data_IF_621753592125
#
_entry.id   IF_621753592125
#
_cell.length_a   1.000
_cell.length_b   1.000
_cell.length_c   1.000
_cell.angle_alpha   90.00
_cell.angle_beta   90.00
_cell.angle_gamma   90.00
#
_symmetry.space_group_name_H-M   'P 1'
#
loop_
_entity.id
_entity.type
_entity.pdbx_description
1 polymer ?
#
# COMPACT_ATOMS: atom_id res chain seq x y z
N UNK A 1 9.51 -2.61 -7.85
CA UNK A 1 8.53 -3.76 -6.87
C UNK A 1 9.43 -4.66 -6.79
N UNK A 2 9.95 -5.63 -7.26
CA UNK A 2 10.52 -7.04 -7.60
C UNK A 2 11.91 -6.63 -6.51
N UNK A 3 13.01 -5.96 -6.47
CA UNK A 3 13.20 -5.59 -5.28
C UNK A 3 13.15 -4.86 -3.99
N UNK A 4 12.23 -5.09 -3.73
CA UNK A 4 11.36 -5.11 -2.57
C UNK A 4 10.28 -6.03 -2.13
N UNK A 5 10.20 -6.62 -3.00
CA UNK A 5 9.34 -8.45 -2.93
C UNK A 5 10.99 -8.76 -2.46
N UNK A 6 12.02 -8.86 -3.03
CA UNK A 6 12.98 -10.02 -2.27
C UNK A 6 13.54 -9.26 -1.13
N UNK A 7 13.30 -8.28 -1.12
CA UNK A 7 13.98 -7.28 0.38
C UNK A 7 12.74 -7.74 1.61
N UNK A 8 11.25 -7.91 1.71
CA UNK A 8 10.25 -8.73 2.12
C UNK A 8 10.17 -9.95 2.03
N UNK A 9 10.79 -11.04 1.42
CA UNK A 9 10.60 -12.08 1.64
C UNK A 9 11.85 -12.79 2.09
N UNK A 10 12.88 -11.63 1.71
CA UNK A 10 14.15 -12.53 2.67
C UNK A 10 14.10 -11.64 4.11
N UNK A 11 15.04 -10.87 4.28
CA UNK A 11 16.21 -10.80 5.18
C UNK A 11 14.83 -9.78 6.43
N UNK A 12 13.89 -9.56 6.04
CA UNK A 12 12.90 -8.22 6.92
C UNK A 12 12.03 -9.59 7.35
N UNK A 13 11.18 -10.94 6.85
CA UNK A 13 10.61 -11.36 7.11
C UNK A 13 8.89 -10.96 7.47
N UNK A 14 8.66 -9.91 6.86
CA UNK A 14 7.68 -9.13 6.68
C UNK A 14 6.18 -10.47 6.50
N UNK A 15 5.06 -10.19 7.52
CA UNK A 15 3.82 -10.47 6.80
C UNK A 15 3.30 -9.68 5.99
N UNK A 16 3.25 -8.24 6.44
CA UNK A 16 2.64 -7.23 5.16
C UNK A 16 3.68 -6.19 4.68
N UNK A 17 3.59 -5.71 3.55
CA UNK A 17 3.69 -4.45 2.86
C UNK A 17 2.96 -3.50 2.75
N UNK A 18 3.08 -2.56 2.89
CA UNK A 18 2.16 -1.19 2.85
C UNK A 18 2.83 -0.21 2.27
N UNK A 19 2.37 0.22 0.93
CA UNK A 19 2.56 1.23 -0.04
C UNK A 19 1.59 2.50 0.65
N UNK A 20 2.59 4.01 0.62
CA UNK A 20 1.50 4.77 0.64
C UNK A 20 1.33 5.89 -0.47
N UNK A 21 0.67 6.09 -1.11
CA UNK A 21 0.81 6.86 -2.09
C UNK A 21 0.26 8.25 -2.20
N UNK A 22 0.47 9.19 -2.60
CA UNK A 22 0.42 10.24 -2.43
C UNK A 22 -0.83 10.49 -2.89
N UNK A 23 -2.03 11.36 -2.39
CA UNK A 23 -3.19 12.32 -3.16
C UNK A 23 -3.09 13.43 -3.70
N UNK A 24 -1.70 13.61 -3.73
CA UNK A 24 -1.15 14.79 -4.58
C UNK A 24 -0.76 14.94 -6.00
N UNK A 25 -0.72 13.41 -6.15
CA UNK A 25 -0.39 12.80 -7.73
C UNK A 25 -2.00 13.12 -8.75
N UNK A 26 -1.50 13.35 -9.96
CA UNK A 26 -2.29 13.66 -10.57
C UNK A 26 -3.42 12.48 -11.01
N UNK A 27 -4.78 12.58 -10.76
CA UNK A 27 -5.45 11.60 -10.85
C UNK A 27 -5.69 10.60 -11.60
N UNK A 28 -5.15 10.78 -12.89
CA UNK A 28 -5.05 9.82 -13.92
C UNK A 28 -3.91 8.66 -13.69
N UNK A 29 -3.17 9.40 -12.98
CA UNK A 29 -1.68 9.02 -13.09
C UNK A 29 -2.02 7.98 -11.57
N UNK A 30 -2.52 8.37 -10.65
CA UNK A 30 -3.14 7.61 -9.27
C UNK A 30 -3.93 6.24 -9.85
N UNK A 31 -4.79 6.56 -10.71
CA UNK A 31 -5.99 5.41 -10.85
C UNK A 31 -5.02 4.68 -11.48
N UNK A 32 -3.87 4.79 -12.59
CA UNK A 32 -2.94 3.98 -13.48
C UNK A 32 -2.19 2.89 -12.43
N UNK A 33 -1.31 3.95 -11.21
CA UNK A 33 -0.49 3.40 -9.92
C UNK A 33 -1.04 2.01 -9.53
N UNK A 34 -2.61 2.36 -8.92
CA UNK A 34 -3.05 1.60 -7.83
C UNK A 34 -3.75 0.55 -8.74
N UNK A 35 -3.89 0.58 -10.03
CA UNK A 35 -4.33 -0.90 -10.84
C UNK A 35 -2.88 -1.34 -10.71
N UNK A 36 -2.05 -1.04 -11.40
CA UNK A 36 -0.70 -1.90 -11.57
C UNK A 36 0.04 -2.47 -10.34
N UNK A 37 -0.50 -1.75 -9.09
CA UNK A 37 -0.91 -2.41 -7.37
C UNK A 37 -1.46 -3.33 -7.54
N UNK A 38 -2.55 -3.43 -7.64
CA UNK A 38 -3.87 -4.47 -7.42
C UNK A 38 -3.57 -5.71 -8.50
N UNK A 39 -2.86 -5.41 -9.69
CA UNK A 39 -2.33 -6.44 -10.48
C UNK A 39 -1.35 -7.14 -10.09
N UNK A 40 -0.47 -6.66 -9.02
CA UNK A 40 0.43 -7.58 -8.28
C UNK A 40 -0.09 -8.19 -7.09
N UNK A 41 -1.38 -7.53 -6.75
CA UNK A 41 -2.09 -8.53 -5.46
C UNK A 41 -2.45 -7.17 -4.31
N UNK A 42 -2.02 -6.01 -4.38
CA UNK A 42 -2.40 -5.31 -3.64
C UNK A 42 -3.94 -4.51 -3.39
N UNK A 43 -4.12 -4.49 -2.11
CA UNK A 43 -5.86 -4.07 -1.84
C UNK A 43 -5.59 -2.67 -1.45
N UNK A 44 -6.61 -1.93 -1.35
CA UNK A 44 -6.81 -0.57 -0.92
C UNK A 44 -7.58 -0.79 0.84
N UNK A 45 -6.70 -0.17 1.70
CA UNK A 45 -6.54 -0.49 2.60
C UNK A 45 -6.41 0.91 4.06
N UNK A 46 -6.96 0.76 5.41
CA UNK A 46 -7.11 1.80 5.94
C UNK A 46 -5.71 1.65 6.83
N UNK A 47 -5.63 2.78 8.26
CA UNK A 47 -5.05 2.98 8.76
C UNK A 47 -5.15 1.78 9.98
N UNK A 48 -6.39 1.56 10.22
CA UNK A 48 -7.51 0.85 11.82
C UNK A 48 -6.77 -0.32 12.15
N UNK A 49 -5.80 -1.12 11.91
CA UNK A 49 -5.01 -2.10 12.18
C UNK A 49 -3.78 -1.39 13.07
N UNK A 50 -3.16 0.00 12.80
CA UNK A 50 -2.22 0.39 12.96
C UNK A 50 -2.52 1.34 14.68
N UNK A 51 -3.63 2.09 13.99
CA UNK A 51 -3.98 3.53 14.31
C UNK A 51 -5.11 2.81 15.57
N UNK A 52 -5.52 1.24 16.26
CA UNK A 52 -6.29 1.37 17.20
C UNK A 52 -7.65 2.05 17.64
N UNK A 53 -8.29 2.61 16.14
CA UNK A 53 -8.89 3.30 15.72
C UNK A 53 -9.77 2.99 14.57
N UNK A 54 -11.12 3.70 14.87
CA UNK A 54 -11.94 3.19 13.23
C UNK A 54 -11.83 3.98 12.02
N UNK A 55 -11.81 3.81 11.13
CA UNK A 55 -11.63 4.18 9.43
C UNK A 55 -10.95 5.64 9.54
N UNK A 56 -9.46 5.08 10.18
CA UNK A 56 -8.33 6.11 10.11
C UNK A 56 -8.04 6.73 8.88
N UNK A 57 -8.12 7.14 7.76
CA UNK A 57 -7.82 7.76 6.59
C UNK A 57 -6.92 9.25 6.89
N UNK A 58 -5.58 9.05 5.96
CA UNK A 58 -5.11 10.42 5.66
C UNK A 58 -5.40 11.03 5.20
N UNK A 59 -5.53 12.27 5.11
CA UNK A 59 -5.54 13.61 4.06
C UNK A 59 -4.48 13.49 3.27
N UNK A 60 -3.92 12.68 3.44
CA UNK A 60 -2.44 13.23 2.42
C UNK A 60 -1.78 12.19 1.58
N UNK A 61 -2.44 10.48 2.30
CA UNK A 61 -1.75 8.88 1.92
C UNK A 61 -2.69 8.43 1.20
N UNK A 62 -3.19 7.88 0.48
CA UNK A 62 -3.71 6.32 0.04
C UNK A 62 -2.89 5.39 1.01
N UNK A 63 -2.93 4.23 1.38
CA UNK A 63 -2.59 3.04 1.76
C UNK A 63 -3.41 1.85 0.86
N UNK A 64 -2.05 1.46 -0.01
CA UNK A 64 -2.56 -0.33 0.19
C UNK A 64 -1.34 -1.23 0.35
N UNK A 65 -2.23 -2.35 1.08
CA UNK A 65 -1.77 -3.36 1.26
C UNK A 65 -1.12 -4.81 0.52
N UNK A 66 -0.38 -5.51 0.62
CA UNK A 66 -0.36 -6.67 0.05
C UNK A 66 0.56 -7.58 0.99
N UNK A 67 -0.41 -8.62 1.82
CA UNK A 67 -0.22 -9.82 2.14
C UNK A 67 1.08 -10.72 1.64
N UNK A 68 2.56 -11.07 2.39
CA UNK A 68 3.40 -11.29 1.31
C UNK A 68 3.50 -13.50 1.40
#
# INVERSE_FOLDING_TARGET
LMALMELVDGPLDCQHLVICIDRGIEEEDAKSLMKSLQWVGFELTTLDHWAHDVDVTSDKWLFMSMEI
#
